data_IF_328167499051
#
_entry.id   IF_328167499051
#
_cell.length_a   1.000
_cell.length_b   1.000
_cell.length_c   1.000
_cell.angle_alpha   90.00
_cell.angle_beta   90.00
_cell.angle_gamma   90.00
#
_symmetry.space_group_name_H-M   'P 1'
#
loop_
_entity.id
_entity.type
_entity.pdbx_description
1 polymer ?
#
# COMPACT_ATOMS: atom_id res chain seq x y z
N UNK A 1 0.18 -7.54 25.41
CA UNK A 1 0.07 -8.71 24.25
C UNK A 1 -0.91 -7.45 23.23
N UNK A 2 -0.43 -6.75 22.26
CA UNK A 2 -1.26 -5.63 21.50
C UNK A 2 -1.46 -6.27 20.31
N UNK A 3 -3.09 -6.43 19.68
CA UNK A 3 -3.66 -6.92 18.73
C UNK A 3 -3.24 -6.21 17.81
N UNK A 4 -2.69 -7.34 16.82
CA UNK A 4 -1.79 -6.51 16.10
C UNK A 4 -2.65 -6.55 14.58
N UNK A 5 -3.45 -7.43 14.87
CA UNK A 5 -4.99 -7.61 13.74
C UNK A 5 -5.34 -6.59 12.86
N UNK A 6 -5.21 -5.29 13.62
CA UNK A 6 -6.39 -4.49 13.22
C UNK A 6 -5.43 -3.17 12.72
N UNK A 7 -3.96 -3.16 12.91
CA UNK A 7 -3.15 -2.28 12.57
C UNK A 7 -2.86 -2.09 11.34
N UNK A 8 -2.72 -3.54 10.29
CA UNK A 8 -1.82 -3.61 9.16
C UNK A 8 -2.55 -3.46 7.87
N UNK A 9 -4.08 -3.49 8.46
CA UNK A 9 -5.31 -3.80 7.03
C UNK A 9 -4.83 -2.16 6.90
N UNK A 10 -5.59 -1.07 8.04
CA UNK A 10 -5.63 0.16 7.87
C UNK A 10 -4.17 0.45 7.52
N UNK A 11 -3.26 0.33 7.89
CA UNK A 11 -1.60 0.81 7.55
C UNK A 11 -1.43 0.50 6.09
N UNK A 12 -1.99 -0.29 5.09
CA UNK A 12 -1.68 -0.60 4.03
C UNK A 12 -2.57 0.46 2.95
N UNK A 13 -3.78 0.29 3.85
CA UNK A 13 -4.97 1.31 3.15
C UNK A 13 -4.94 2.59 3.43
N UNK A 14 -4.76 3.34 4.54
CA UNK A 14 -4.57 4.39 4.94
C UNK A 14 -3.31 5.36 4.19
N UNK A 15 -2.20 4.41 3.80
CA UNK A 15 -0.84 5.15 2.76
C UNK A 15 -1.62 5.14 1.42
N UNK A 16 -2.68 4.61 0.99
CA UNK A 16 -3.28 4.37 -0.36
C UNK A 16 -4.43 5.66 -0.05
N UNK A 17 -5.61 6.09 1.05
CA UNK A 17 -6.03 6.99 0.96
C UNK A 17 -5.80 8.25 1.36
N UNK A 18 -4.31 8.03 2.18
CA UNK A 18 -3.43 9.54 2.38
C UNK A 18 -3.00 10.39 0.99
N UNK A 19 -2.47 9.04 0.34
CA UNK A 19 -1.96 9.49 -1.32
C UNK A 19 -2.91 10.41 -1.66
N UNK A 20 -4.66 9.35 -1.68
CA UNK A 20 -5.43 9.99 -2.99
C UNK A 20 -6.06 11.50 -2.06
N UNK A 21 -6.25 11.94 -0.80
CA UNK A 21 -5.92 13.12 0.04
C UNK A 21 -5.07 14.26 0.01
N UNK A 22 -4.03 13.57 -0.72
CA UNK A 22 -2.84 14.42 -0.87
C UNK A 22 -2.78 15.09 -2.24
N UNK A 23 -3.38 14.61 -2.74
CA UNK A 23 -3.82 14.56 -4.53
C UNK A 23 -5.29 15.43 -4.16
N UNK A 24 -5.81 15.65 -3.41
CA UNK A 24 -7.05 16.56 -3.28
C UNK A 24 -6.88 17.89 -2.52
N UNK A 25 -5.82 17.60 -1.74
CA UNK A 25 -5.50 19.23 -0.97
C UNK A 25 -4.05 19.66 -1.86
N UNK A 26 -3.96 19.01 -2.85
CA UNK A 26 -2.97 19.79 -3.92
C UNK A 26 -3.54 20.87 -4.93
N UNK A 27 -4.37 20.76 -5.24
CA UNK A 27 -5.29 21.77 -5.91
C UNK A 27 -4.74 22.71 -5.83
N UNK A 28 -4.02 24.00 -7.07
CA UNK A 28 -3.66 24.81 -7.21
C UNK A 28 -5.20 25.90 -7.17
N UNK A 29 -5.38 26.73 -5.86
CA UNK A 29 -6.59 28.22 -6.64
C UNK A 29 -6.16 28.95 -7.39
N UNK A 30 -7.05 29.23 -8.21
CA UNK A 30 -6.55 30.03 -9.69
C UNK A 30 -6.05 31.75 -8.70
N UNK A 31 -4.63 32.08 -8.64
CA UNK A 31 -4.45 33.72 -8.76
C UNK A 31 -2.79 33.56 -9.39
N UNK A 32 -2.74 34.68 -10.31
CA UNK A 32 -1.78 35.77 -10.98
C UNK A 32 -0.84 34.96 -11.56
N UNK A 33 -0.22 34.72 -12.31
CA UNK A 33 1.34 35.08 -12.93
C UNK A 33 2.25 35.28 -12.54
N UNK A 34 3.46 34.63 -12.59
CA UNK A 34 5.21 35.04 -12.54
C UNK A 34 5.84 33.99 -13.62
N UNK A 35 5.80 34.02 -14.59
CA UNK A 35 7.31 33.59 -15.32
C UNK A 35 8.20 33.26 -15.03
N UNK A 36 8.38 32.10 -14.96
CA UNK A 36 9.91 31.58 -15.10
C UNK A 36 10.75 30.69 -14.56
N UNK A 37 11.23 29.45 -15.56
CA UNK A 37 12.09 28.40 -15.55
C UNK A 37 11.59 27.22 -14.76
N UNK A 38 10.62 26.90 -15.25
CA UNK A 38 10.56 24.65 -14.81
C UNK A 38 9.68 24.17 -15.97
N UNK A 39 10.56 24.67 -17.33
CA UNK A 39 9.97 24.06 -18.50
C UNK A 39 10.39 22.30 -18.40
N UNK A 40 10.94 21.65 -17.30
CA UNK A 40 11.01 20.15 -18.06
C UNK A 40 10.34 19.60 -16.66
N UNK A 41 9.35 20.01 -16.12
CA UNK A 41 9.15 18.80 -15.43
C UNK A 41 7.93 18.87 -16.05
N UNK A 42 7.79 17.46 -17.09
CA UNK A 42 6.89 16.78 -17.55
C UNK A 42 5.73 16.50 -16.61
N UNK A 43 4.58 17.40 -16.36
CA UNK A 43 3.49 17.67 -15.74
C UNK A 43 2.82 15.98 -16.22
N UNK A 44 3.17 15.15 -14.87
CA UNK A 44 2.06 14.22 -14.44
C UNK A 44 0.74 14.60 -14.82
N UNK A 45 0.33 14.19 -16.11
CA UNK A 45 -1.34 14.40 -16.21
C UNK A 45 -2.26 13.49 -15.26
N UNK A 46 -2.20 14.14 -14.34
CA UNK A 46 -3.58 13.57 -13.70
C UNK A 46 -4.59 13.31 -15.12
N UNK A 47 -4.72 12.02 -14.65
CA UNK A 47 -6.40 12.12 -15.59
C UNK A 47 -7.34 12.33 -14.66
N UNK A 48 -7.49 13.61 -16.12
CA UNK A 48 -9.01 14.39 -15.59
C UNK A 48 -10.25 13.69 -15.37
N UNK A 49 -10.73 13.73 -14.37
CA UNK A 49 -11.87 12.56 -13.43
C UNK A 49 -12.63 13.92 -12.93
N UNK A 50 -14.28 13.56 -13.16
CA UNK A 50 -14.92 14.40 -12.98
C UNK A 50 -15.56 14.03 -10.79
N UNK A 51 -15.67 12.46 -10.74
CA UNK A 51 -15.72 12.27 -9.90
C UNK A 51 -14.72 11.00 -9.32
N UNK A 52 -14.46 10.76 -8.02
CA UNK A 52 -14.08 9.71 -7.69
C UNK A 52 -15.22 8.53 -6.63
N UNK A 53 -15.62 7.50 -6.83
CA UNK A 53 -16.49 6.79 -5.79
C UNK A 53 -15.62 5.52 -5.82
N UNK A 54 -15.89 5.48 -4.11
CA UNK A 54 -15.44 4.77 -2.90
C UNK A 54 -16.09 3.24 -2.80
N UNK A 55 -15.86 2.13 -3.17
CA UNK A 55 -15.84 0.99 -2.87
C UNK A 55 -15.49 -0.04 -1.90
N UNK A 56 -16.12 -0.79 -1.39
CA UNK A 56 -15.29 -1.92 -1.00
C UNK A 56 -14.93 -2.92 -1.43
N UNK A 57 -13.57 -3.37 -1.22
CA UNK A 57 -12.84 -4.53 -2.49
C UNK A 57 -13.08 -5.84 -1.63
N UNK A 58 -13.35 -6.97 -2.86
CA UNK A 58 -13.76 -8.30 -2.00
C UNK A 58 -11.73 -8.62 -1.17
N UNK A 59 -12.40 -9.70 -0.89
CA UNK A 59 -10.52 -10.45 -0.84
C UNK A 59 -10.18 -10.58 -2.01
N UNK A 60 -11.13 -11.45 -3.29
CA UNK A 60 -10.18 -11.65 -4.36
C UNK A 60 -9.62 -10.74 -5.14
N UNK A 61 -10.22 -9.45 -5.43
CA UNK A 61 -10.23 -8.04 -5.93
C UNK A 61 -8.72 -7.29 -5.06
N UNK A 62 -8.65 -7.67 -4.22
CA UNK A 62 -7.41 -7.90 -3.16
C UNK A 62 -6.25 -8.13 -3.61
N UNK A 63 -6.80 -9.76 -3.16
CA UNK A 63 -5.55 -10.95 -3.91
C UNK A 63 -4.76 -10.18 -5.79
N UNK A 64 -6.23 -10.53 -6.27
CA UNK A 64 -5.64 -9.58 -7.86
C UNK A 64 -4.83 -8.59 -8.04
N UNK A 65 -4.83 -7.64 -7.10
CA UNK A 65 -4.25 -6.38 -7.12
C UNK A 65 -2.62 -6.79 -6.27
N UNK A 66 -2.69 -7.91 -5.56
CA UNK A 66 -1.61 -7.89 -5.17
C UNK A 66 -0.14 -8.62 -5.52
N UNK A 67 1.08 -8.32 -5.60
CA UNK A 67 2.20 -8.91 -6.00
C UNK A 67 2.92 -10.18 -4.58
N UNK A 68 2.09 -10.36 -3.90
CA UNK A 68 2.47 -11.82 -2.99
C UNK A 68 1.94 -11.26 -0.98
N UNK A 69 2.09 -12.53 -0.79
CA UNK A 69 1.97 -12.18 0.58
C UNK A 69 2.56 -12.02 1.46
N UNK A 70 2.64 -11.29 2.63
CA UNK A 70 3.34 -11.01 3.61
C UNK A 70 3.16 -11.56 4.78
N UNK A 71 4.23 -13.03 5.24
CA UNK A 71 3.87 -13.79 6.18
C UNK A 71 4.68 -13.42 7.44
N UNK A 72 5.52 -12.57 6.99
CA UNK A 72 6.32 -11.61 8.90
C UNK A 72 6.03 -10.66 8.97
N UNK A 73 5.97 -10.19 10.09
CA UNK A 73 5.66 -8.99 10.84
C UNK A 73 7.17 -7.61 10.49
N UNK A 74 8.33 -8.71 10.27
CA UNK A 74 9.19 -8.09 10.50
C UNK A 74 9.86 -7.24 9.12
N UNK A 75 9.84 -5.79 9.31
CA UNK A 75 10.55 -4.73 8.32
C UNK A 75 11.82 -4.87 7.47
N UNK A 76 12.65 -4.54 8.48
CA UNK A 76 14.19 -4.43 7.85
C UNK A 76 14.97 -5.67 8.93
N UNK A 77 16.34 -6.31 8.43
CA UNK A 77 17.25 -6.36 8.97
C UNK A 77 17.88 -5.47 9.88
N UNK A 78 17.94 -5.31 11.39
CA UNK A 78 18.92 -4.16 11.86
C UNK A 78 20.61 -4.10 11.62
N UNK A 79 21.01 -5.59 11.29
CA UNK A 79 22.54 -5.67 11.07
C UNK A 79 22.68 -5.30 9.46
N UNK A 80 21.74 -5.52 8.83
CA UNK A 80 22.33 -5.27 7.27
C UNK A 80 21.69 -4.69 6.48
N UNK A 81 20.33 -3.32 7.47
CA UNK A 81 19.67 -2.91 6.92
C UNK A 81 18.87 -3.14 5.97
N UNK A 82 18.96 -4.32 5.27
CA UNK A 82 17.80 -4.99 4.04
C UNK A 82 17.00 -5.35 4.61
N UNK A 83 15.64 -5.07 3.73
CA UNK A 83 14.46 -5.29 4.00
C UNK A 83 14.34 -6.63 4.39
N UNK A 84 14.05 -7.78 5.45
CA UNK A 84 13.54 -8.90 5.28
C UNK A 84 12.75 -9.65 4.26
N UNK A 85 12.73 -11.02 4.36
CA UNK A 85 12.40 -11.03 2.82
C UNK A 85 10.95 -12.17 3.52
N UNK A 86 10.29 -11.62 3.06
CA UNK A 86 8.78 -12.17 3.01
C UNK A 86 8.12 -11.40 4.67
N UNK A 87 8.67 -10.47 4.47
CA UNK A 87 8.02 -9.35 5.77
C UNK A 87 7.29 -7.81 5.14
N UNK A 88 7.31 -6.87 5.59
CA UNK A 88 6.44 -6.44 5.38
C UNK A 88 7.02 -4.96 4.36
N UNK A 89 8.27 -5.10 4.21
CA UNK A 89 9.16 -4.48 3.25
C UNK A 89 9.70 -5.30 2.00
N UNK A 90 9.61 -6.38 2.38
CA UNK A 90 9.92 -7.72 1.22
C UNK A 90 10.29 -6.94 -0.40
N UNK A 91 11.82 -7.20 -0.63
CA UNK A 91 11.98 -6.77 -2.27
C UNK A 91 11.62 -7.42 -3.30
N UNK A 92 11.03 -9.08 -2.70
CA UNK A 92 10.14 -9.82 -3.88
C UNK A 92 8.89 -9.58 -4.00
N UNK A 93 8.07 -9.23 -3.01
CA UNK A 93 6.68 -8.54 -3.10
C UNK A 93 6.47 -7.14 -3.74
N UNK A 94 7.53 -6.14 -3.12
CA UNK A 94 6.98 -4.63 -3.14
C UNK A 94 8.28 -4.25 -4.51
N UNK A 95 9.19 -4.51 -4.74
CA UNK A 95 10.30 -4.45 -5.33
C UNK A 95 11.70 -4.06 -5.19
N UNK A 96 12.46 -3.83 -6.31
CA UNK A 96 14.09 -3.10 -5.38
C UNK A 96 13.90 -2.20 -4.86
N UNK A 97 15.12 -1.90 -4.01
CA UNK A 97 15.51 -0.83 -3.29
C UNK A 97 16.19 0.14 -4.17
N UNK A 98 17.05 0.02 -4.94
CA UNK A 98 17.73 0.27 -5.50
C UNK A 98 17.25 0.40 -7.49
N UNK A 99 17.39 1.88 -7.88
CA UNK A 99 17.02 1.91 -9.44
C UNK A 99 17.54 0.26 -9.85
N UNK A 100 17.19 -0.43 -10.60
CA UNK A 100 18.18 -1.78 -11.50
C UNK A 100 18.63 -2.41 -11.01
N UNK A 101 18.59 -2.75 -9.39
CA UNK A 101 19.66 -3.50 -9.01
C UNK A 101 19.11 -4.48 -7.87
N UNK A 102 19.34 -6.23 -8.17
CA UNK A 102 18.67 -6.88 -6.81
C UNK A 102 18.70 -6.78 -5.85
N UNK A 103 18.34 -7.13 -4.73
CA UNK A 103 18.57 -7.11 -3.39
C UNK A 103 20.49 -8.11 -3.06
N UNK A 104 20.61 -9.04 -3.87
CA UNK A 104 21.52 -9.76 -3.52
C UNK A 104 22.59 -9.35 -4.24
N UNK A 105 22.31 -8.43 -5.62
CA UNK A 105 23.25 -7.77 -6.38
C UNK A 105 24.34 -8.26 -7.07
N UNK A 106 23.54 -9.98 -7.71
CA UNK A 106 23.51 -10.27 -8.85
C UNK A 106 23.59 -9.75 -10.09
N UNK A 107 22.11 -8.94 -9.89
CA UNK A 107 21.92 -8.35 -11.04
C UNK A 107 21.71 -7.02 -10.90
N UNK A 108 22.96 -6.08 -11.67
CA UNK A 108 22.61 -4.59 -11.72
C UNK A 108 22.65 -3.82 -13.24
N UNK A 109 22.39 -2.44 -12.95
CA UNK A 109 22.43 -2.15 -14.36
C UNK A 109 20.89 -2.10 -14.98
N UNK A 110 20.88 -1.25 -16.20
CA UNK A 110 19.71 -1.39 -16.91
C UNK A 110 19.72 -2.53 -17.90
N UNK A 111 20.64 -3.10 -18.54
CA UNK A 111 20.90 -3.93 -18.92
C UNK A 111 20.01 -5.40 -18.88
N UNK A 112 19.50 -5.63 -17.10
CA UNK A 112 18.95 -6.87 -17.03
C UNK A 112 17.78 -6.12 -16.44
N UNK A 113 16.85 -5.70 -17.03
CA UNK A 113 15.73 -4.85 -16.82
C UNK A 113 14.82 -6.02 -17.25
N UNK A 114 13.56 -6.12 -15.88
CA UNK A 114 12.54 -7.08 -16.15
C UNK A 114 13.00 -8.72 -16.02
N UNK A 115 14.10 -8.65 -15.90
CA UNK A 115 14.89 -10.32 -15.13
C UNK A 115 14.76 -10.56 -13.40
N UNK A 116 13.77 -11.20 -13.21
CA UNK A 116 13.76 -11.97 -12.35
C UNK A 116 15.17 -12.52 -11.73
N UNK A 117 15.39 -12.22 -10.59
CA UNK A 117 17.07 -12.68 -10.26
C UNK A 117 16.19 -13.86 -9.21
N UNK A 118 17.28 -15.55 -10.08
CA UNK A 118 16.55 -16.25 -9.35
C UNK A 118 17.06 -16.74 -7.94
N UNK A 119 18.15 -16.00 -7.71
CA UNK A 119 18.85 -16.03 -6.29
C UNK A 119 17.68 -15.20 -5.39
N UNK A 120 17.28 -14.01 -5.28
CA UNK A 120 16.78 -13.17 -4.27
C UNK A 120 15.05 -12.99 -4.78
N UNK A 121 14.75 -13.57 -6.16
CA UNK A 121 13.39 -13.60 -6.63
C UNK A 121 12.94 -12.24 -6.71
N UNK A 122 13.60 -10.62 -6.73
CA UNK A 122 13.34 -9.50 -7.20
C UNK A 122 13.84 -9.56 -8.64
N UNK A 123 12.54 -8.81 -8.80
CA UNK A 123 12.80 -8.04 -10.37
C UNK A 123 13.44 -6.48 -10.18
N UNK A 124 14.07 -7.17 -11.49
CA UNK A 124 15.30 -5.55 -11.78
C UNK A 124 14.02 -4.98 -12.66
N UNK A 125 14.04 -3.81 -11.77
CA UNK A 125 13.10 -2.50 -11.85
C UNK A 125 13.58 -1.13 -11.63
N UNK A 126 12.67 -0.04 -11.89
CA UNK A 126 12.90 1.23 -10.87
C UNK A 126 12.34 0.95 -9.40
N UNK A 127 13.02 1.67 -8.33
CA UNK A 127 12.79 1.60 -7.16
C UNK A 127 11.33 2.40 -6.90
N UNK A 128 11.10 3.30 -7.87
CA UNK A 128 9.37 3.86 -7.57
C UNK A 128 8.36 2.95 -7.86
N UNK A 129 8.28 1.87 -8.34
CA UNK A 129 7.26 0.58 -8.00
C UNK A 129 7.39 0.16 -6.81
N UNK A 130 8.04 0.54 -5.94
CA UNK A 130 7.81 0.19 -4.38
C UNK A 130 6.36 1.06 -3.86
N UNK A 131 6.28 2.06 -4.74
CA UNK A 131 5.22 3.04 -4.03
C UNK A 131 3.90 2.83 -5.03
N UNK A 132 3.91 1.68 -6.11
CA UNK A 132 2.71 1.75 -6.48
C UNK A 132 2.60 0.25 -6.28
N UNK A 133 3.19 -0.86 -5.64
CA UNK A 133 3.21 -2.04 -5.72
C UNK A 133 2.08 -2.36 -4.80
N UNK A 134 1.06 -3.55 -4.21
CA UNK A 134 0.59 -3.63 -3.06
C UNK A 134 0.84 -5.38 -2.87
N UNK A 135 0.94 -5.69 -1.76
CA UNK A 135 0.94 -6.82 -0.72
C UNK A 135 -0.40 -7.19 -0.05
N UNK A 136 -0.72 -8.04 0.20
CA UNK A 136 -1.97 -8.40 1.18
C UNK A 136 -1.58 -9.45 2.36
N UNK A 137 -2.09 -9.64 3.12
CA UNK A 137 -1.54 -10.32 4.25
C UNK A 137 -3.29 -11.20 4.58
N UNK A 138 -3.01 -12.49 4.51
CA UNK A 138 -4.23 -13.51 4.77
C UNK A 138 -4.53 -13.60 6.31
N UNK A 139 -5.41 -13.19 6.81
CA UNK A 139 -5.85 -13.58 7.87
C UNK A 139 -6.51 -14.54 8.86
N UNK A 140 -5.78 -15.23 9.74
CA UNK A 140 -6.47 -16.80 10.24
C UNK A 140 -7.56 -16.40 10.63
N UNK A 141 -8.49 -15.69 10.96
CA UNK A 141 -9.78 -15.59 11.28
C UNK A 141 -10.20 -14.34 10.27
N UNK A 142 -11.80 -14.27 9.66
CA UNK A 142 -12.73 -13.29 9.71
C UNK A 142 -12.51 -12.02 10.59
N UNK A 143 -12.52 -10.95 9.77
CA UNK A 143 -12.35 -9.78 11.15
C UNK A 143 -13.80 -8.81 9.90
N UNK A 144 -14.53 -8.48 11.49
CA UNK A 144 -15.67 -7.31 10.89
C UNK A 144 -15.04 -6.11 10.28
N UNK A 145 -15.90 -5.55 9.14
CA UNK A 145 -15.06 -4.23 8.38
C UNK A 145 -15.38 -3.37 9.22
N UNK A 146 -14.49 -1.98 9.47
CA UNK A 146 -14.74 -1.00 10.53
C UNK A 146 -15.88 0.18 10.19
N UNK A 147 -16.35 -0.25 8.63
CA UNK A 147 -17.20 0.79 8.46
C UNK A 147 -18.79 0.12 9.19
N UNK A 148 -18.80 -1.05 9.14
CA UNK A 148 -20.21 -1.98 9.46
C UNK A 148 -20.01 -1.66 11.14
N UNK A 149 -18.62 -1.70 11.85
CA UNK A 149 -18.54 -1.77 13.20
C UNK A 149 -18.56 -1.06 13.74
N UNK A 150 -17.92 0.28 13.78
CA UNK A 150 -17.45 1.40 14.39
C UNK A 150 -17.89 2.40 13.61
N UNK A 151 -18.89 2.50 12.59
CA UNK A 151 -19.76 4.03 12.24
C UNK A 151 -20.86 4.24 12.75
N UNK A 152 -21.38 5.73 12.72
CA UNK A 152 -22.40 5.72 13.77
C UNK A 152 -23.69 5.97 12.85
N UNK A 153 -24.64 5.37 12.77
CA UNK A 153 -24.90 4.16 13.83
C UNK A 153 -24.32 2.78 13.26
N UNK A 154 -24.17 1.99 14.19
CA UNK A 154 -23.26 0.45 13.22
C UNK A 154 -24.24 -0.44 13.00
N UNK A 155 -24.14 -0.84 11.98
CA UNK A 155 -24.85 -1.67 11.05
C UNK A 155 -25.00 -2.87 11.57
N UNK A 156 -23.77 -3.75 12.45
CA UNK A 156 -23.90 -4.60 12.91
C UNK A 156 -24.27 -5.28 14.50
N UNK A 157 -24.06 -3.86 14.94
CA UNK A 157 -24.98 -3.46 16.42
C UNK A 157 -26.15 -3.64 16.36
N UNK A 158 -27.05 -3.14 15.03
CA UNK A 158 -28.30 -2.59 14.68
C UNK A 158 -28.52 -3.90 14.63
N UNK A 159 -28.43 -4.86 13.52
CA UNK A 159 -28.61 -6.15 13.15
C UNK A 159 -28.76 -7.35 14.27
N UNK A 160 -27.38 -6.93 15.51
CA UNK A 160 -27.69 -7.97 16.31
C UNK A 160 -28.48 -7.28 17.76
N UNK A 161 -29.38 -6.40 17.79
CA UNK A 161 -30.24 -5.82 18.66
C UNK A 161 -29.13 -5.02 20.22
N UNK A 162 -28.02 -4.90 19.58
CA UNK A 162 -26.72 -4.91 20.61
C UNK A 162 -26.39 -2.89 20.60
N UNK A 163 -26.01 -2.52 21.86
CA UNK A 163 -25.26 -1.57 21.71
C UNK A 163 -23.77 -1.23 21.60
N UNK A 164 -23.63 -0.66 21.07
CA UNK A 164 -21.79 -0.54 20.20
C UNK A 164 -21.13 -0.66 21.39
N UNK A 165 -21.35 -0.21 22.43
CA UNK A 165 -20.41 -0.74 23.74
C UNK A 165 -20.50 -2.51 24.12
N UNK A 166 -21.54 -2.49 24.27
CA UNK A 166 -21.52 -4.11 24.06
C UNK A 166 -20.38 -4.51 22.92
N UNK A 167 -21.11 -4.92 21.33
CA UNK A 167 -20.43 -5.15 20.75
C UNK A 167 -18.93 -5.30 21.08
N UNK A 168 -18.37 -4.35 21.09
CA UNK A 168 -17.10 -3.54 21.28
C UNK A 168 -16.32 -4.51 22.21
N UNK A 169 -17.36 -5.25 23.79
CA UNK A 169 -16.49 -6.16 24.46
C UNK A 169 -16.62 -7.60 23.93
N UNK A 170 -17.47 -8.15 22.80
CA UNK A 170 -17.39 -9.45 22.68
C UNK A 170 -16.29 -9.59 21.96
#
# INVERSE_FOLDING_TARGET
FWNLGFGAWVFIRVISILRLIRIILSMPTPSTTKTTVFSHLETLKTPDFDAVRLRLASPEIIKNWSHGEVLKPETINYRTFKPERDGLFCSKIFGPIKDYECICGKYKRMKHRGVVCEKCGVEVTLSKVRRERMGHIELASPVAHIWFLKSLPSRIALALDLTLRDLERV
#
